data_IF_808024161470
#
_entry.id   IF_808024161470
#
_cell.length_a   1.000
_cell.length_b   1.000
_cell.length_c   1.000
_cell.angle_alpha   90.00
_cell.angle_beta   90.00
_cell.angle_gamma   90.00
#
_symmetry.space_group_name_H-M   'P 1'
#
loop_
_entity.id
_entity.type
_entity.pdbx_description
1 polymer ?
#
# COMPACT_ATOMS: atom_id res chain seq x y z
N UNK A 1 -3.68 0.32 -17.65
CA UNK A 1 -4.32 0.97 -16.06
C UNK A 1 -4.66 2.49 -16.90
N UNK A 2 -3.82 3.13 -17.64
CA UNK A 2 -4.00 4.76 -17.60
C UNK A 2 -5.51 5.06 -18.83
N UNK A 3 -6.13 4.19 -19.58
CA UNK A 3 -7.29 3.93 -20.27
C UNK A 3 -8.34 3.90 -18.98
N UNK A 4 -7.94 2.97 -18.22
CA UNK A 4 -9.05 2.54 -17.07
C UNK A 4 -9.35 4.16 -16.37
N UNK A 5 -8.37 4.42 -15.68
CA UNK A 5 -8.22 5.69 -14.70
C UNK A 5 -8.61 7.07 -15.55
N UNK A 6 -8.61 7.13 -17.00
CA UNK A 6 -9.03 8.34 -17.95
C UNK A 6 -9.96 9.10 -17.55
N UNK A 7 -11.23 8.05 -17.33
CA UNK A 7 -12.66 8.59 -16.82
C UNK A 7 -12.69 9.62 -15.64
N UNK A 8 -11.74 8.46 -14.67
CA UNK A 8 -11.69 9.05 -13.06
C UNK A 8 -10.76 10.24 -13.06
N UNK A 9 -9.87 10.79 -13.72
CA UNK A 9 -9.39 12.09 -13.53
C UNK A 9 -9.80 12.80 -14.09
N UNK A 10 -10.89 12.67 -14.87
CA UNK A 10 -11.44 13.40 -15.95
C UNK A 10 -12.93 14.17 -14.67
N UNK A 11 -12.79 12.98 -14.28
CA UNK A 11 -14.39 12.94 -13.56
C UNK A 11 -14.16 13.99 -12.11
N UNK A 12 -12.95 13.60 -11.60
CA UNK A 12 -12.06 14.22 -10.28
C UNK A 12 -11.88 15.90 -10.36
N UNK A 13 -11.61 16.28 -11.74
CA UNK A 13 -10.65 17.65 -11.85
C UNK A 13 -12.26 18.51 -12.01
N UNK A 14 -13.19 17.47 -12.93
CA UNK A 14 -14.44 18.87 -13.48
C UNK A 14 -15.69 18.39 -13.02
N UNK A 15 -15.73 17.52 -12.16
CA UNK A 15 -17.23 17.02 -11.78
C UNK A 15 -17.66 16.13 -12.58
N UNK A 16 -19.28 15.63 -11.81
CA UNK A 16 -20.06 14.96 -11.99
C UNK A 16 -21.37 14.85 -11.59
N UNK A 17 -22.20 15.53 -12.69
CA UNK A 17 -23.80 15.66 -11.93
C UNK A 17 -24.45 14.35 -11.82
N UNK A 18 -24.81 14.43 -10.71
CA UNK A 18 -25.51 13.19 -10.74
C UNK A 18 -26.52 13.43 -9.70
N UNK A 19 -28.06 12.77 -10.30
CA UNK A 19 -29.31 13.13 -9.66
C UNK A 19 -29.34 11.96 -8.53
N UNK A 20 -29.51 12.66 -7.41
CA UNK A 20 -29.43 11.70 -6.05
C UNK A 20 -31.07 11.27 -5.44
N UNK A 21 -31.08 10.30 -4.76
CA UNK A 21 -32.42 9.82 -4.81
C UNK A 21 -33.47 10.19 -4.21
N UNK A 22 -32.55 11.25 -3.41
CA UNK A 22 -33.61 12.17 -2.33
C UNK A 22 -34.29 13.42 -3.83
N UNK A 23 -34.04 13.26 -5.27
CA UNK A 23 -34.34 14.28 -6.36
C UNK A 23 -33.47 15.28 -6.28
N UNK A 24 -32.58 15.91 -5.36
CA UNK A 24 -31.20 16.90 -5.73
C UNK A 24 -30.18 16.38 -7.10
N UNK A 25 -30.31 17.37 -7.67
CA UNK A 25 -28.83 17.10 -8.71
C UNK A 25 -27.37 17.63 -7.56
N UNK A 26 -26.75 16.72 -7.93
CA UNK A 26 -24.88 17.30 -7.22
C UNK A 26 -23.89 17.12 -8.45
N UNK A 27 -23.23 17.76 -7.91
CA UNK A 27 -22.00 17.92 -8.27
C UNK A 27 -20.95 17.08 -7.61
N UNK A 28 -20.74 15.95 -7.47
CA UNK A 28 -19.57 14.78 -7.27
C UNK A 28 -17.99 14.42 -7.83
N UNK A 29 -17.45 14.94 -6.80
CA UNK A 29 -16.26 14.59 -7.18
C UNK A 29 -15.46 13.20 -7.14
N UNK A 30 -15.21 12.24 -8.76
CA UNK A 30 -14.71 11.27 -7.78
C UNK A 30 -12.99 11.58 -6.39
N UNK A 31 -12.82 10.47 -5.96
CA UNK A 31 -11.05 10.27 -5.13
C UNK A 31 -11.17 9.15 -4.96
N UNK A 32 -9.62 8.40 -5.07
CA UNK A 32 -9.03 7.18 -4.38
C UNK A 32 -9.37 7.15 -3.07
N UNK A 33 -10.55 6.76 -2.04
CA UNK A 33 -10.06 6.84 -1.14
C UNK A 33 -9.23 5.77 -0.03
N UNK A 34 -9.41 4.63 -0.90
CA UNK A 34 -8.69 3.24 -0.31
C UNK A 34 -8.27 2.14 -1.53
N UNK A 35 -7.14 2.06 -1.33
CA UNK A 35 -6.07 0.89 -2.20
C UNK A 35 -5.85 -0.08 -1.32
N UNK A 36 -6.50 -1.19 -1.26
CA UNK A 36 -6.43 -2.71 -0.40
C UNK A 36 -5.53 -3.77 -1.57
N UNK A 37 -4.24 -3.91 -0.94
CA UNK A 37 -3.59 -5.04 -1.36
C UNK A 37 -2.89 -5.87 -0.71
N UNK A 38 -2.00 -6.31 -1.21
CA UNK A 38 -0.44 -7.21 -0.18
C UNK A 38 0.54 -6.37 -0.04
N UNK A 39 1.10 -6.72 1.23
CA UNK A 39 2.82 -6.13 0.79
C UNK A 39 3.31 -5.86 -0.49
N UNK A 40 3.47 -6.74 -0.93
CA UNK A 40 4.18 -6.97 -2.29
C UNK A 40 3.88 -5.47 -3.12
N UNK A 41 2.95 -5.97 -3.47
CA UNK A 41 1.98 -4.69 -4.21
C UNK A 41 1.73 -3.67 -3.80
N UNK A 42 1.80 -3.42 -2.62
CA UNK A 42 1.69 -1.72 -1.43
C UNK A 42 3.25 -1.46 -1.97
N UNK A 43 3.68 -1.84 -2.26
CA UNK A 43 5.44 -1.51 -2.38
C UNK A 43 5.64 -1.39 -3.77
N UNK A 44 4.78 -2.03 -5.21
CA UNK A 44 4.87 -1.79 -6.43
C UNK A 44 3.89 -0.58 -6.44
N UNK A 45 2.97 0.01 -6.11
CA UNK A 45 2.22 0.72 -5.99
C UNK A 45 2.88 1.92 -5.54
N UNK A 46 3.85 1.98 -4.77
CA UNK A 46 4.23 3.04 -3.36
C UNK A 46 5.77 3.27 -4.28
N UNK A 47 5.76 2.72 -5.31
CA UNK A 47 7.28 2.95 -5.95
C UNK A 47 8.52 2.53 -5.22
N UNK A 48 8.47 1.61 -4.19
CA UNK A 48 9.45 1.29 -3.44
C UNK A 48 9.89 0.00 -3.93
N UNK A 49 10.78 -0.44 -3.41
CA UNK A 49 11.31 -2.07 -2.91
C UNK A 49 10.83 -2.64 -2.46
N UNK A 50 10.58 -3.78 -2.47
CA UNK A 50 9.86 -4.63 -1.23
C UNK A 50 10.33 -4.84 0.72
N UNK A 51 11.29 -4.60 0.26
CA UNK A 51 11.94 -4.34 1.69
C UNK A 51 12.38 -3.09 2.46
N UNK A 52 11.37 -2.04 1.91
CA UNK A 52 10.76 -0.81 2.68
C UNK A 52 9.60 -0.77 2.66
N UNK A 53 9.34 0.35 3.67
CA UNK A 53 7.99 0.78 3.56
C UNK A 53 7.19 1.50 2.65
N UNK A 54 6.04 1.06 2.23
CA UNK A 54 4.85 1.41 1.48
C UNK A 54 4.58 3.23 2.21
N UNK A 55 4.74 3.24 3.09
CA UNK A 55 3.67 4.63 4.11
C UNK A 55 4.43 5.44 3.85
N UNK A 56 6.47 5.15 4.36
CA UNK A 56 6.81 5.84 5.52
C UNK A 56 8.32 5.44 4.97
N UNK A 57 9.72 6.53 5.28
CA UNK A 57 11.18 5.97 4.79
C UNK A 57 11.58 5.83 5.95
N UNK A 58 11.05 4.55 6.63
CA UNK A 58 11.45 4.26 8.16
C UNK A 58 12.84 3.00 7.28
N UNK A 59 13.72 2.68 7.85
CA UNK A 59 15.06 1.87 7.27
C UNK A 59 14.29 0.85 7.83
N UNK A 60 14.75 -0.57 7.02
CA UNK A 60 14.50 -1.74 7.56
C UNK A 60 15.19 -2.22 8.60
N UNK A 61 15.79 -2.19 9.11
CA UNK A 61 16.24 -2.48 10.51
C UNK A 61 15.55 -1.74 11.42
N UNK A 62 14.97 -0.95 10.86
CA UNK A 62 14.35 0.37 12.09
C UNK A 62 12.59 0.21 12.44
N UNK A 63 12.27 -1.17 11.46
CA UNK A 63 10.69 -0.94 11.40
C UNK A 63 10.40 -1.85 12.91
N UNK A 64 9.25 -1.16 13.50
CA UNK A 64 9.17 -1.34 15.08
C UNK A 64 9.76 -1.02 15.78
N UNK A 65 10.59 0.08 15.30
CA UNK A 65 11.17 0.74 16.80
C UNK A 65 9.92 1.79 16.77
N UNK A 66 9.94 2.62 18.20
CA UNK A 66 9.48 3.48 18.66
C UNK A 66 9.20 5.39 17.93
N UNK A 67 9.89 4.56 17.37
CA UNK A 67 10.18 5.95 16.47
C UNK A 67 9.48 6.53 15.36
N UNK A 68 9.61 8.06 15.12
CA UNK A 68 8.14 8.53 14.29
C UNK A 68 9.35 8.48 12.67
N UNK A 69 8.77 8.35 11.48
CA UNK A 69 9.20 8.16 10.39
C UNK A 69 8.62 9.49 9.32
N UNK A 70 9.58 9.97 8.97
CA UNK A 70 8.71 10.81 7.47
C UNK A 70 7.83 10.01 6.56
N UNK A 71 6.85 10.16 6.82
CA UNK A 71 5.78 9.59 5.67
C UNK A 71 6.39 9.97 4.05
N UNK A 72 5.88 9.50 3.22
CA UNK A 72 5.86 9.07 1.76
C UNK A 72 5.72 10.26 1.50
N UNK A 73 5.76 10.83 0.52
CA UNK A 73 4.94 12.14 0.02
C UNK A 73 4.76 12.32 -2.26
N UNK A 74 3.46 12.13 -2.60
CA UNK A 74 3.52 12.03 -3.85
C UNK A 74 4.37 13.07 -4.66
N UNK A 75 4.31 13.75 -4.66
CA UNK A 75 4.82 15.57 -5.19
C UNK A 75 6.38 14.96 -5.46
N UNK A 76 7.22 14.74 -3.89
CA UNK A 76 8.32 14.46 -3.83
C UNK A 76 8.56 13.19 -4.65
N UNK A 77 8.15 11.71 -4.26
CA UNK A 77 8.06 10.98 -5.01
C UNK A 77 8.25 10.91 -6.66
N UNK A 78 7.05 12.08 -7.42
CA UNK A 78 6.86 12.10 -8.53
C UNK A 78 8.50 12.47 -9.11
N UNK A 79 8.57 13.98 -8.47
CA UNK A 79 9.67 14.26 -8.78
C UNK A 79 11.06 13.42 -8.86
N UNK A 80 11.40 12.88 -8.00
CA UNK A 80 12.41 11.92 -7.85
C UNK A 80 12.08 10.82 -9.08
N UNK A 81 11.44 10.45 -8.92
CA UNK A 81 11.25 9.42 -10.69
C UNK A 81 11.18 10.16 -11.92
N UNK A 82 10.95 11.23 -11.92
CA UNK A 82 11.15 12.01 -13.34
C UNK A 82 12.42 11.94 -13.17
N UNK A 83 13.21 12.78 -12.67
CA UNK A 83 14.40 13.03 -12.81
C UNK A 83 15.65 10.90 -12.81
N UNK A 84 14.95 10.55 -12.54
CA UNK A 84 16.00 8.89 -12.68
C UNK A 84 15.23 8.62 -13.84
N UNK A 85 13.98 9.07 -14.66
CA UNK A 85 13.65 8.78 -16.15
C UNK A 85 14.32 9.32 -16.70
N UNK A 86 14.67 10.61 -16.52
CA UNK A 86 16.16 11.73 -17.62
C UNK A 86 17.65 11.49 -16.72
N UNK A 87 17.67 10.12 -16.45
CA UNK A 87 19.22 9.86 -16.06
C UNK A 87 19.78 10.76 -15.31
N UNK A 88 19.03 11.36 -14.46
CA UNK A 88 19.83 12.78 -13.25
C UNK A 88 20.26 12.15 -12.02
N UNK A 89 19.83 10.45 -11.80
CA UNK A 89 20.10 9.85 -11.05
C UNK A 89 20.36 9.91 -9.64
N UNK A 90 19.17 11.15 -8.81
CA UNK A 90 19.10 11.46 -7.69
C UNK A 90 19.39 10.85 -6.46
N UNK A 91 20.08 10.89 -5.44
CA UNK A 91 20.82 10.13 -4.14
C UNK A 91 19.80 9.46 -3.56
N UNK A 92 18.48 10.50 -3.57
CA UNK A 92 17.32 10.15 -2.92
C UNK A 92 16.45 9.42 -3.75
N UNK A 93 16.92 8.47 -4.50
CA UNK A 93 16.24 6.95 -5.32
C UNK A 93 16.97 6.24 -4.80
N UNK A 94 18.08 6.02 -4.39
CA UNK A 94 18.46 4.66 -3.32
C UNK A 94 17.75 5.22 -1.82
N UNK A 95 17.99 6.13 -1.39
CA UNK A 95 17.62 6.65 -0.02
C UNK A 95 16.66 6.45 0.46
N UNK A 96 15.85 6.71 -0.28
CA UNK A 96 14.47 6.31 -0.20
C UNK A 96 13.52 5.13 -0.81
N UNK A 97 14.59 3.85 -1.23
CA UNK A 97 14.83 2.76 -1.45
C UNK A 97 13.97 2.70 -3.00
N UNK A 98 13.54 3.47 -3.53
CA UNK A 98 12.63 3.70 -5.23
C UNK A 98 12.77 2.42 -6.30
N UNK A 99 12.05 2.47 -6.61
CA UNK A 99 12.14 1.24 -8.13
C UNK A 99 11.54 2.37 -9.01
N UNK A 100 12.42 2.18 -10.39
CA UNK A 100 12.09 2.43 -11.42
C UNK A 100 10.81 2.95 -12.40
N UNK A 101 9.35 3.08 -11.73
CA UNK A 101 7.83 2.87 -11.97
C UNK A 101 7.84 3.68 -12.54
N UNK A 102 6.73 3.76 -13.38
CA UNK A 102 5.59 5.02 -13.91
C UNK A 102 4.12 4.84 -12.91
N UNK A 103 4.25 5.85 -11.94
CA UNK A 103 2.97 5.30 -11.12
C UNK A 103 1.49 6.05 -11.86
N UNK A 104 0.48 4.72 -11.58
CA UNK A 104 -0.69 5.14 -12.37
C UNK A 104 -1.42 6.08 -11.76
N UNK A 105 -1.16 6.54 -10.05
CA UNK A 105 -2.14 7.63 -9.70
C UNK A 105 -1.50 8.62 -9.72
N UNK A 106 -0.24 9.20 -10.52
CA UNK A 106 0.50 10.26 -10.41
C UNK A 106 -0.72 11.54 -10.95
N UNK A 107 -1.69 11.24 -11.67
CA UNK A 107 -2.59 12.28 -12.37
C UNK A 107 -4.06 12.12 -11.75
N UNK A 108 -4.04 11.32 -10.85
CA UNK A 108 -4.89 11.12 -9.97
C UNK A 108 -5.49 12.41 -9.60
N UNK A 109 -6.32 13.28 -9.22
CA UNK A 109 -6.38 14.64 -8.54
C UNK A 109 -6.84 14.30 -7.33
N UNK A 110 -6.69 14.53 -6.23
CA UNK A 110 -6.51 14.73 -4.79
C UNK A 110 -6.50 13.25 -4.02
N UNK A 111 -5.57 12.79 -4.67
CA UNK A 111 -5.05 11.39 -4.21
C UNK A 111 -3.45 11.67 -3.41
N UNK A 112 -3.92 11.09 -2.35
CA UNK A 112 -2.47 10.64 -1.65
C UNK A 112 -2.23 9.36 -1.35
N UNK A 113 -1.81 8.59 -2.58
CA UNK A 113 -1.56 7.34 -2.41
C UNK A 113 -0.74 6.30 -1.46
N UNK A 114 -0.26 6.86 -0.72
CA UNK A 114 0.61 6.67 0.67
C UNK A 114 -0.49 6.83 1.55
N UNK A 115 -1.63 7.86 1.84
CA UNK A 115 -2.28 7.76 3.01
C UNK A 115 -3.59 6.66 2.93
N UNK A 116 -3.61 6.36 1.25
CA UNK A 116 -4.58 4.91 0.64
C UNK A 116 -4.46 3.85 1.01
N UNK A 117 -2.82 3.60 1.31
CA UNK A 117 -2.67 2.15 1.13
C UNK A 117 -3.47 1.52 2.42
N UNK A 118 -4.14 0.41 2.05
CA UNK A 118 -4.85 -0.37 3.36
C UNK A 118 -4.38 -1.88 3.24
N UNK A 119 -3.97 -2.15 4.03
CA UNK A 119 -3.62 -3.59 4.55
C UNK A 119 -4.97 -4.57 4.27
N UNK A 120 -4.39 -5.48 3.13
CA UNK A 120 -5.03 -6.76 2.85
C UNK A 120 -5.10 -7.43 3.86
N UNK A 121 -6.52 -7.90 4.56
CA UNK A 121 -6.81 -8.80 5.33
C UNK A 121 -6.41 -10.33 5.45
N UNK A 122 -6.77 -10.77 4.13
CA UNK A 122 -6.19 -12.28 3.44
C UNK A 122 -4.61 -12.54 4.07
N UNK A 123 -4.25 -11.55 3.58
CA UNK A 123 -2.77 -12.17 2.83
C UNK A 123 -1.93 -11.64 4.88
N UNK A 124 -2.14 -10.44 5.51
CA UNK A 124 -1.35 -9.28 5.90
C UNK A 124 -1.67 -10.33 7.44
N UNK A 125 -3.33 -10.15 7.65
CA UNK A 125 -3.82 -10.82 9.06
C UNK A 125 -4.05 -11.99 9.44
N UNK A 126 -4.57 -12.56 8.28
CA UNK A 126 -5.08 -14.04 8.36
C UNK A 126 -3.83 -14.84 8.25
N UNK A 127 -3.23 -14.79 7.22
CA UNK A 127 -2.05 -15.45 6.73
C UNK A 127 -0.53 -15.53 7.25
N UNK A 128 -0.67 -13.87 7.28
CA UNK A 128 0.91 -13.89 8.10
C UNK A 128 0.70 -13.27 9.53
N UNK A 129 -0.36 -12.61 10.25
CA UNK A 129 -0.09 -12.25 11.85
C UNK A 129 -0.94 -14.00 12.38
N UNK A 130 -2.01 -14.17 12.50
CA UNK A 130 -2.35 -15.05 12.72
C UNK A 130 -1.78 -16.58 12.37
N UNK A 131 -1.58 -17.07 10.62
CA UNK A 131 -0.99 -18.47 10.89
C UNK A 131 0.57 -18.33 10.62
N UNK A 132 1.34 -17.48 10.66
CA UNK A 132 2.66 -17.58 9.97
C UNK A 132 3.07 -17.21 11.75
N UNK A 133 2.79 -16.52 12.54
CA UNK A 133 3.15 -16.24 13.70
C UNK A 133 2.47 -16.46 14.94
N UNK A 134 1.11 -16.11 15.39
CA UNK A 134 0.37 -16.38 16.32
C UNK A 134 0.07 -17.84 16.16
N UNK A 135 -0.21 -18.95 15.47
CA UNK A 135 -0.45 -20.30 15.44
C UNK A 135 1.24 -21.15 15.90
N UNK A 136 2.20 -20.43 14.94
CA UNK A 136 3.56 -21.10 15.22
C UNK A 136 4.33 -20.61 16.95
N UNK A 137 4.20 -19.51 17.18
CA UNK A 137 4.06 -19.58 18.48
C UNK A 137 3.26 -20.21 19.62
N UNK A 138 1.90 -20.58 19.45
CA UNK A 138 1.35 -21.23 20.26
C UNK A 138 1.69 -22.77 20.12
N UNK A 139 2.00 -22.90 19.10
CA UNK A 139 2.71 -24.84 18.55
C UNK A 139 3.95 -24.71 19.59
N UNK A 140 5.19 -24.04 19.51
CA UNK A 140 6.20 -23.64 20.33
C UNK A 140 5.71 -24.09 20.97
N UNK A 141 5.45 -22.72 22.26
CA UNK A 141 4.82 -23.13 23.45
C UNK A 141 3.95 -24.27 24.05
N UNK A 142 3.24 -25.01 23.46
CA UNK A 142 2.45 -25.91 23.54
C UNK A 142 3.35 -27.22 23.57
N UNK A 143 4.44 -27.23 22.69
CA UNK A 143 5.06 -28.10 22.60
C UNK A 143 6.56 -28.91 23.48
N UNK A 144 6.34 -28.20 25.03
CA UNK A 144 7.04 -28.47 26.20
C UNK A 144 6.20 -29.89 26.72
N UNK A 145 5.02 -30.20 26.24
CA UNK A 145 3.52 -31.36 26.33
C UNK A 145 3.08 -31.84 25.88
N UNK A 146 2.35 -31.15 24.47
CA UNK A 146 1.56 -31.79 23.71
C UNK A 146 1.32 -31.17 22.27
N UNK A 147 2.77 -31.51 22.12
CA UNK A 147 3.23 -31.37 19.99
C UNK A 147 2.55 -31.77 19.37
N UNK A 148 1.81 -32.97 20.02
CA UNK A 148 1.48 -34.05 18.42
C UNK A 148 -0.28 -33.96 18.31
N UNK A 149 -0.59 -33.31 19.50
CA UNK A 149 -2.24 -33.12 19.28
C UNK A 149 -2.80 -32.17 18.54
N UNK A 150 -1.99 -30.94 17.88
CA UNK A 150 -2.05 -29.92 17.40
C UNK A 150 -1.59 -29.74 15.97
N UNK A 151 -0.76 -31.29 15.79
CA UNK A 151 -0.60 -31.22 13.93
C UNK A 151 -1.43 -32.03 13.21
N UNK A 152 -3.02 -32.35 14.28
CA UNK A 152 -4.41 -33.33 13.75
C UNK A 152 -5.58 -32.32 13.32
N UNK A 153 -5.23 -30.82 13.76
CA UNK A 153 -6.18 -29.74 12.92
C UNK A 153 -5.98 -29.67 11.36
N UNK A 154 -6.84 -30.23 10.69
CA UNK A 154 -7.20 -30.03 9.60
C UNK A 154 -7.16 -28.55 8.65
N UNK A 155 -6.05 -28.01 8.34
CA UNK A 155 -6.71 -26.76 7.63
C UNK A 155 -7.60 -27.20 6.44
N UNK A 156 -8.35 -26.87 6.54
CA UNK A 156 -9.54 -26.87 5.13
C UNK A 156 -8.75 -25.89 4.61
N UNK A 157 -8.63 -26.58 3.32
CA UNK A 157 -8.09 -25.68 2.13
C UNK A 157 -9.29 -24.68 1.35
#
# INVERSE_FOLDING_TARGET
MKIILEPLVKAGNDGIDIGCADGFLRTVFPILSAYIADYPEQCLVACCQENACPICLVKPKERGQPNHSVLRDPETTIHILTQQSQGLAPSEFKDHNMRPTNPFWKDLPHCNIFSCMTPDMLHQLHKGVFKDHVSKWAIQSAAGGAAENLRLMPVSR
#
